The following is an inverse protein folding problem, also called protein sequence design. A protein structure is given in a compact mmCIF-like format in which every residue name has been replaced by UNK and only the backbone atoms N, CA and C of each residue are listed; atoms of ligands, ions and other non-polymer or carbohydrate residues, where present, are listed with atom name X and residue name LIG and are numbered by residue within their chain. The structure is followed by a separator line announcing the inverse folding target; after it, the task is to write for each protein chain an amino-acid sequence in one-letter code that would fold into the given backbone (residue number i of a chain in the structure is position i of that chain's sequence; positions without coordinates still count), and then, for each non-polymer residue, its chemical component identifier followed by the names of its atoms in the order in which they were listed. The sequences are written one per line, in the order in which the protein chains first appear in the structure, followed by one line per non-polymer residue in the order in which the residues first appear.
data_IF_571421531952
#
_entry.id   IF_571421531952
#
_cell.length_a   1.000
_cell.length_b   1.000
_cell.length_c   1.000
_cell.angle_alpha   90.00
_cell.angle_beta   90.00
_cell.angle_gamma   90.00
#
_symmetry.space_group_name_H-M   'P 1'
#
loop_
_entity.id
_entity.type
_entity.pdbx_description
1 polymer ?
#
# COMPACT_ATOMS: atom_id res chain seq x y z
N UNK A 1 -85.03 -3.86 -3.16
CA UNK A 1 -83.84 -3.25 -2.25
C UNK A 1 -83.46 -1.80 -3.14
N UNK A 2 -83.39 -0.91 -2.75
CA UNK A 2 -83.01 0.59 -2.91
C UNK A 2 -83.36 1.67 -1.68
N UNK A 3 -82.16 1.77 -0.78
CA UNK A 3 -82.66 2.46 0.31
C UNK A 3 -82.87 4.09 -0.63
N UNK A 4 -83.81 4.94 -0.16
CA UNK A 4 -83.79 6.21 -0.83
C UNK A 4 -82.81 7.28 0.20
N UNK A 5 -81.64 7.47 -0.59
CA UNK A 5 -80.19 7.70 0.04
C UNK A 5 -80.85 9.50 0.39
N UNK A 6 -80.54 9.82 1.54
CA UNK A 6 -80.87 11.70 2.31
C UNK A 6 -79.75 12.40 1.36
N UNK A 7 -80.95 13.06 1.96
CA UNK A 7 -79.66 14.51 0.87
C UNK A 7 -78.75 14.96 2.15
N UNK A 8 -77.45 14.52 1.27
CA UNK A 8 -76.58 14.99 2.54
C UNK A 8 -76.85 16.79 2.96
N UNK A 9 -76.37 17.19 4.07
CA UNK A 9 -76.29 18.66 4.34
C UNK A 9 -75.32 19.40 3.66
N UNK A 10 -75.86 20.59 3.06
CA UNK A 10 -74.82 21.39 2.34
C UNK A 10 -73.97 21.84 3.56
N UNK A 11 -72.75 22.02 3.39
CA UNK A 11 -71.49 22.42 4.18
C UNK A 11 -72.02 24.11 4.05
N UNK A 12 -72.41 24.89 5.11
CA UNK A 12 -72.59 25.93 4.96
C UNK A 12 -71.15 26.24 5.28
N UNK A 13 -71.24 27.58 5.21
CA UNK A 13 -68.84 28.55 5.01
C UNK A 13 -69.08 29.01 6.39
N UNK A 14 -68.08 28.66 6.87
CA UNK A 14 -67.56 29.27 8.12
C UNK A 14 -67.90 30.41 8.13
N UNK A 15 -68.01 31.42 7.17
CA UNK A 15 -68.34 32.82 7.19
C UNK A 15 -69.72 33.12 7.33
N UNK A 16 -70.81 32.28 7.01
CA UNK A 16 -71.96 32.45 7.00
C UNK A 16 -71.89 32.02 8.67
N UNK A 17 -71.47 31.02 9.04
CA UNK A 17 -71.61 30.46 10.75
C UNK A 17 -71.11 31.73 11.68
N UNK A 18 -69.91 31.92 11.00
CA UNK A 18 -69.57 33.39 11.95
C UNK A 18 -70.57 34.59 11.73
N UNK A 19 -71.17 34.84 10.88
CA UNK A 19 -72.49 35.75 10.43
C UNK A 19 -73.67 35.27 11.81
N UNK A 20 -73.89 34.15 11.40
CA UNK A 20 -74.72 33.65 12.78
C UNK A 20 -74.55 33.79 13.70
N UNK A 21 -73.43 33.40 14.53
CA UNK A 21 -72.95 33.47 15.68
C UNK A 21 -72.87 34.75 16.16
N UNK A 22 -72.14 35.91 15.29
CA UNK A 22 -72.65 37.25 15.77
C UNK A 22 -73.58 38.40 15.89
N UNK A 23 -74.89 38.11 14.77
CA UNK A 23 -76.32 38.23 14.52
C UNK A 23 -76.62 37.36 16.35
N UNK A 24 -76.70 36.10 16.32
CA UNK A 24 -76.97 35.65 17.79
C UNK A 24 -76.62 35.77 19.32
N UNK A 25 -75.14 36.66 19.03
CA UNK A 25 -74.40 37.16 20.44
C UNK A 25 -74.93 38.08 20.48
N UNK A 26 -75.15 39.44 19.18
CA UNK A 26 -75.69 40.86 18.82
C UNK A 26 -77.02 40.93 19.56
N UNK A 27 -78.02 39.69 19.27
CA UNK A 27 -79.43 39.50 19.58
C UNK A 27 -80.00 39.47 20.83
N UNK A 28 -78.62 38.06 21.24
CA UNK A 28 -78.72 38.09 22.82
C UNK A 28 -77.91 39.03 24.02
N UNK A 29 -77.55 40.16 23.08
CA UNK A 29 -76.98 41.43 24.25
C UNK A 29 -77.73 42.27 24.03
N UNK A 30 -78.45 42.20 22.78
CA UNK A 30 -79.92 42.95 22.42
C UNK A 30 -81.22 42.27 23.79
N UNK A 31 -81.57 41.73 23.69
CA UNK A 31 -81.75 41.10 24.59
C UNK A 31 -81.73 41.18 25.99
N UNK A 32 -80.26 40.68 26.41
CA UNK A 32 -80.20 40.66 27.68
C UNK A 32 -80.25 42.61 28.53
N UNK A 33 -79.82 43.56 26.91
CA UNK A 33 -80.01 45.11 27.53
C UNK A 33 -81.66 45.22 27.93
N UNK A 34 -82.80 44.63 26.69
CA UNK A 34 -83.85 44.67 27.48
C UNK A 34 -84.80 44.53 28.37
N UNK A 35 -84.44 42.49 28.80
CA UNK A 35 -84.45 42.14 30.04
C UNK A 35 -83.77 43.16 31.42
N UNK A 36 -82.47 43.73 31.12
CA UNK A 36 -82.26 44.57 32.18
C UNK A 36 -82.93 45.94 32.40
N UNK A 37 -83.23 46.49 31.50
CA UNK A 37 -84.22 47.83 31.33
C UNK A 37 -86.32 47.67 31.55
N UNK A 38 -86.34 46.70 31.47
CA UNK A 38 -87.47 46.03 31.34
C UNK A 38 -87.26 45.67 33.61
N UNK A 39 -85.68 44.89 34.02
CA UNK A 39 -86.26 44.54 35.54
C UNK A 39 -85.79 46.19 35.85
N UNK A 40 -85.25 46.83 35.84
CA UNK A 40 -84.66 48.18 36.04
C UNK A 40 -86.25 49.20 36.12
N UNK A 41 -87.01 48.88 35.01
CA UNK A 41 -88.67 49.37 35.00
C UNK A 41 -89.24 49.14 36.07
N UNK A 42 -89.32 47.50 36.45
CA UNK A 42 -90.19 47.33 37.08
C UNK A 42 -89.57 47.11 39.24
N UNK A 43 -88.26 47.36 38.75
CA UNK A 43 -87.90 47.97 40.47
C UNK A 43 -87.95 49.37 40.58
N UNK A 44 -88.20 49.66 39.71
CA UNK A 44 -88.62 51.41 39.62
C UNK A 44 -90.34 51.61 40.31
N UNK A 45 -90.88 50.54 39.85
CA UNK A 45 -92.45 50.99 40.04
C UNK A 45 -92.72 50.35 41.16
N UNK A 46 -91.84 49.54 41.60
CA UNK A 46 -92.13 48.70 43.21
C UNK A 46 -91.98 49.16 44.41
N UNK A 47 -91.55 50.68 44.38
CA UNK A 47 -91.36 51.66 45.67
C UNK A 47 -89.96 51.07 46.29
N UNK A 48 -89.02 50.43 45.66
CA UNK A 48 -87.89 49.65 46.15
C UNK A 48 -86.87 50.67 46.40
N UNK A 49 -86.10 51.21 47.74
CA UNK A 49 -85.30 52.03 47.76
C UNK A 49 -84.58 52.36 46.84
N UNK A 50 -84.17 53.91 46.28
CA UNK A 50 -83.36 54.10 45.37
C UNK A 50 -81.81 53.21 45.49
N UNK A 51 -81.87 53.28 46.94
CA UNK A 51 -80.51 52.99 47.45
C UNK A 51 -79.87 51.50 48.04
N UNK A 52 -80.79 50.74 47.65
CA UNK A 52 -80.66 49.34 47.18
C UNK A 52 -80.81 48.64 46.06
N UNK A 53 -81.17 49.40 44.54
CA UNK A 53 -81.10 49.20 43.63
C UNK A 53 -79.07 49.84 43.20
N UNK A 54 -79.19 51.06 43.54
CA UNK A 54 -77.69 51.22 43.10
C UNK A 54 -76.75 50.07 44.34
N UNK A 55 -76.72 50.03 45.41
CA UNK A 55 -75.87 48.75 46.00
C UNK A 55 -76.21 47.10 45.21
N UNK A 56 -77.56 47.00 44.97
CA UNK A 56 -77.19 45.97 44.22
C UNK A 56 -76.85 45.70 42.48
N UNK A 57 -76.74 46.97 41.85
CA UNK A 57 -76.17 47.32 40.84
C UNK A 57 -74.70 47.44 40.76
N UNK A 58 -73.76 47.88 42.13
CA UNK A 58 -72.60 48.33 42.22
C UNK A 58 -72.71 46.79 42.77
N UNK A 59 -72.90 46.21 43.82
CA UNK A 59 -72.44 44.04 44.04
C UNK A 59 -72.43 43.34 42.43
N UNK A 60 -73.60 43.69 41.34
CA UNK A 60 -73.66 43.06 40.08
C UNK A 60 -72.42 43.67 39.68
N UNK A 61 -71.95 45.03 39.22
CA UNK A 61 -71.14 45.37 38.25
C UNK A 61 -69.51 44.86 39.00
N UNK A 62 -69.68 44.48 40.50
CA UNK A 62 -68.23 44.19 41.08
C UNK A 62 -68.04 42.73 40.77
N UNK A 63 -69.51 42.16 41.06
CA UNK A 63 -69.52 40.73 40.82
C UNK A 63 -68.94 40.37 39.12
N UNK A 64 -69.29 41.40 38.03
CA UNK A 64 -69.02 41.27 36.10
C UNK A 64 -67.47 41.20 36.60
N UNK A 65 -66.66 42.72 37.37
CA UNK A 65 -65.43 42.94 37.50
C UNK A 65 -64.61 41.78 37.62
N UNK A 66 -64.66 41.38 39.05
CA UNK A 66 -64.52 40.08 39.22
C UNK A 66 -64.20 38.79 38.25
N UNK A 67 -65.76 38.03 37.99
CA UNK A 67 -65.53 37.13 36.28
C UNK A 67 -64.87 37.77 35.07
N UNK A 68 -64.50 39.26 34.93
CA UNK A 68 -63.67 40.02 34.19
C UNK A 68 -61.96 39.46 34.31
N UNK A 69 -61.96 39.85 35.70
CA UNK A 69 -60.36 39.74 36.23
C UNK A 69 -60.31 38.54 36.29
N UNK A 70 -60.98 37.18 36.69
CA UNK A 70 -60.82 35.56 36.49
C UNK A 70 -60.63 35.30 35.01
N UNK A 71 -61.40 35.58 34.07
CA UNK A 71 -61.36 35.25 32.50
C UNK A 71 -60.21 35.87 32.45
N UNK A 72 -59.84 37.39 32.31
CA UNK A 72 -58.28 37.76 32.41
C UNK A 72 -57.31 36.96 32.48
N UNK A 73 -57.19 36.47 33.96
CA UNK A 73 -56.08 36.33 34.48
C UNK A 73 -56.04 34.17 33.91
N UNK A 74 -57.39 33.55 34.05
CA UNK A 74 -57.46 32.55 32.77
C UNK A 74 -56.59 32.75 31.40
N UNK A 75 -57.10 34.16 30.82
CA UNK A 75 -56.47 33.90 29.88
C UNK A 75 -54.91 34.33 29.48
N UNK A 76 -54.75 35.04 30.75
CA UNK A 76 -53.33 34.81 30.76
C UNK A 76 -52.21 33.83 31.32
N UNK A 77 -52.94 33.11 31.69
CA UNK A 77 -52.08 31.42 31.86
C UNK A 77 -52.62 30.75 30.59
N UNK A 78 -53.46 30.82 29.72
CA UNK A 78 -53.47 30.45 29.04
C UNK A 78 -52.41 30.57 27.81
N UNK A 79 -52.46 31.79 27.85
CA UNK A 79 -51.55 32.62 27.07
C UNK A 79 -49.79 32.56 27.47
N UNK A 80 -49.41 32.09 28.20
CA UNK A 80 -48.11 31.64 29.19
C UNK A 80 -47.96 30.08 28.92
N UNK A 81 -48.83 29.75 28.92
CA UNK A 81 -49.12 27.89 29.05
C UNK A 81 -48.22 27.70 27.29
N UNK A 82 -49.67 28.35 26.83
CA UNK A 82 -49.21 28.33 24.77
C UNK A 82 -47.54 28.80 24.40
N UNK A 83 -47.22 29.87 25.33
CA UNK A 83 -45.68 30.47 24.55
C UNK A 83 -45.22 29.29 25.42
N UNK A 84 -45.20 28.71 26.31
CA UNK A 84 -44.44 27.97 26.86
C UNK A 84 -43.85 26.75 26.24
N UNK A 85 -45.24 26.25 25.61
CA UNK A 85 -45.19 25.21 24.81
C UNK A 85 -44.76 25.25 23.17
N UNK A 86 -44.95 26.12 22.66
CA UNK A 86 -44.27 26.80 21.47
C UNK A 86 -43.00 27.09 21.95
N UNK A 87 -42.23 27.58 23.16
CA UNK A 87 -40.88 27.48 23.32
C UNK A 87 -40.07 26.38 23.30
N UNK A 88 -40.88 25.59 24.32
CA UNK A 88 -40.52 24.02 23.86
C UNK A 88 -40.78 23.28 22.91
N UNK A 89 -41.76 23.87 21.78
CA UNK A 89 -41.54 22.62 20.56
C UNK A 89 -40.24 23.45 19.61
N UNK A 90 -40.06 24.96 19.64
CA UNK A 90 -38.90 25.20 19.32
C UNK A 90 -37.11 24.93 20.03
N UNK A 91 -37.07 25.27 21.04
CA UNK A 91 -36.35 24.35 21.37
C UNK A 91 -35.59 22.67 20.92
N UNK A 92 -36.99 22.06 20.96
CA UNK A 92 -37.07 19.98 20.61
C UNK A 92 -36.51 20.18 19.33
N UNK A 93 -36.71 21.05 18.22
CA UNK A 93 -36.57 20.95 16.92
C UNK A 93 -35.43 21.71 16.64
N UNK A 94 -34.33 22.43 17.38
CA UNK A 94 -33.17 23.14 17.51
C UNK A 94 -32.32 22.05 18.11
N UNK A 95 -32.59 21.24 19.11
CA UNK A 95 -31.99 19.83 19.61
C UNK A 95 -31.60 19.05 18.49
N UNK A 96 -33.30 18.56 17.84
CA UNK A 96 -33.11 17.83 16.57
C UNK A 96 -32.20 18.17 15.38
N UNK A 97 -32.33 19.37 15.24
CA UNK A 97 -31.07 19.52 14.28
C UNK A 97 -29.86 19.86 14.71
N UNK A 98 -29.24 19.63 15.72
CA UNK A 98 -28.34 20.01 16.43
C UNK A 98 -27.52 18.64 16.26
N UNK A 99 -28.41 17.70 16.45
CA UNK A 99 -27.97 16.19 16.49
C UNK A 99 -28.18 15.41 15.05
N UNK A 100 -28.58 16.22 13.98
CA UNK A 100 -28.83 15.55 13.25
C UNK A 100 -27.58 15.86 12.18
N UNK A 101 -26.81 17.27 12.89
CA UNK A 101 -25.42 17.90 12.30
C UNK A 101 -24.11 17.07 13.16
N UNK A 102 -24.92 17.25 14.24
CA UNK A 102 -23.81 16.18 14.33
C UNK A 102 -23.82 14.54 14.34
N UNK A 103 -24.51 14.15 14.07
CA UNK A 103 -24.87 13.00 13.11
C UNK A 103 -24.13 13.05 11.74
N UNK A 104 -24.03 13.70 11.20
CA UNK A 104 -23.12 13.87 9.58
C UNK A 104 -22.21 14.26 10.26
N UNK A 105 -21.55 14.79 10.76
CA UNK A 105 -20.19 15.24 11.15
C UNK A 105 -19.57 13.88 11.52
N UNK A 106 -20.04 13.24 12.28
CA UNK A 106 -19.65 11.78 12.95
C UNK A 106 -19.54 10.89 11.65
N UNK A 107 -20.37 10.77 10.65
CA UNK A 107 -20.59 10.19 9.19
C UNK A 107 -19.21 10.71 8.42
N UNK A 108 -19.39 11.61 8.22
CA UNK A 108 -18.04 12.61 7.26
C UNK A 108 -16.78 12.23 7.75
N UNK A 109 -16.25 12.54 9.27
CA UNK A 109 -15.51 11.62 10.28
C UNK A 109 -15.09 10.46 9.92
N UNK A 110 -15.60 9.12 10.33
CA UNK A 110 -15.45 7.95 9.82
C UNK A 110 -15.48 7.23 8.13
N UNK A 111 -16.17 8.05 7.18
CA UNK A 111 -15.65 7.79 6.14
C UNK A 111 -13.99 8.23 5.76
N UNK A 112 -13.84 9.59 6.44
CA UNK A 112 -12.35 10.38 6.21
C UNK A 112 -11.02 9.10 6.82
N UNK A 113 -11.69 8.37 8.43
CA UNK A 113 -10.68 7.98 8.84
C UNK A 113 -10.53 6.51 8.05
N UNK A 114 -12.05 5.60 7.63
CA UNK A 114 -11.85 4.85 6.41
C UNK A 114 -10.67 5.09 5.49
N UNK A 115 -11.07 6.34 5.18
CA UNK A 115 -10.37 6.40 3.45
C UNK A 115 -8.59 6.86 3.76
N UNK A 116 -8.06 7.25 5.17
CA UNK A 116 -6.68 6.89 5.89
C UNK A 116 -6.11 6.11 6.08
N UNK A 117 -7.17 5.00 6.21
CA UNK A 117 -6.31 3.93 6.73
C UNK A 117 -6.64 2.83 5.37
N UNK A 118 -7.14 2.80 4.20
CA UNK A 118 -7.18 2.06 3.23
C UNK A 118 -5.50 2.96 2.39
N UNK A 119 -5.30 4.30 2.46
CA UNK A 119 -4.44 5.18 1.91
C UNK A 119 -3.08 4.03 2.62
N UNK A 120 -3.27 3.98 3.71
CA UNK A 120 -2.05 3.19 4.76
C UNK A 120 -1.49 2.26 4.43
N UNK A 121 -2.78 1.39 4.42
CA UNK A 121 -2.88 -0.08 3.96
C UNK A 121 -2.11 -0.20 2.36
N UNK A 122 -2.64 0.90 1.45
CA UNK A 122 -1.59 0.50 0.23
C UNK A 122 -0.76 0.93 -0.05
N UNK A 123 0.03 2.35 1.03
CA UNK A 123 1.35 2.66 1.12
C UNK A 123 2.23 1.33 1.83
N UNK A 124 1.95 0.65 2.33
CA UNK A 124 2.38 -0.74 3.20
C UNK A 124 2.61 -1.86 1.98
N UNK A 125 1.77 -1.72 1.16
CA UNK A 125 1.88 -2.78 0.18
C UNK A 125 2.94 -2.57 -0.82
N UNK A 126 2.46 -1.57 -1.31
CA UNK A 126 3.69 -0.85 -2.37
C UNK A 126 5.57 -0.83 -1.79
N UNK A 127 5.28 -0.63 -0.39
CA UNK A 127 6.84 -0.37 0.28
C UNK A 127 7.04 -1.96 0.48
N UNK A 128 6.23 -2.95 0.89
CA UNK A 128 6.15 -4.24 0.58
C UNK A 128 7.14 -5.02 -1.00
N UNK A 129 6.65 -4.32 -1.51
CA UNK A 129 6.68 -4.50 -2.90
C UNK A 129 8.11 -3.73 -3.49
N UNK A 130 8.15 -2.85 -3.44
CA UNK A 130 9.32 -2.31 -3.31
C UNK A 130 10.67 -2.86 -2.76
N UNK A 131 10.85 -3.21 -1.64
CA UNK A 131 11.31 -4.23 -0.53
C UNK A 131 12.21 -5.21 -1.95
N UNK A 132 10.78 -6.21 -2.11
CA UNK A 132 11.07 -7.65 -2.84
C UNK A 132 12.01 -7.41 -4.18
N UNK A 133 11.24 -5.71 -4.88
CA UNK A 133 11.73 -5.66 -6.26
C UNK A 133 13.59 -5.25 -6.21
N UNK A 134 13.67 -4.74 -4.89
CA UNK A 134 14.99 -4.46 -4.68
C UNK A 134 15.91 -5.52 -4.38
N UNK A 135 15.41 -6.28 -3.86
CA UNK A 135 16.13 -7.62 -3.61
C UNK A 135 16.29 -8.70 -5.09
N UNK A 136 15.25 -8.59 -5.38
CA UNK A 136 15.44 -9.23 -6.99
C UNK A 136 16.34 -8.27 -7.93
N UNK A 137 16.19 -6.72 -7.95
CA UNK A 137 17.16 -6.52 -8.29
C UNK A 137 19.00 -6.51 -8.29
N UNK A 138 19.03 -6.70 -6.62
CA UNK A 138 20.20 -7.48 -6.20
C UNK A 138 20.91 -8.42 -6.52
N UNK A 139 19.91 -9.33 -6.95
CA UNK A 139 20.16 -10.96 -7.48
C UNK A 139 20.35 -11.49 -8.96
N UNK A 140 19.63 -10.10 -9.03
CA UNK A 140 20.02 -10.22 -11.06
C UNK A 140 21.06 -9.15 -11.26
N UNK A 141 21.47 -8.30 -10.76
CA UNK A 141 23.07 -8.16 -10.70
C UNK A 141 24.29 -9.09 -10.20
N UNK A 142 23.66 -9.49 -9.13
CA UNK A 142 24.85 -10.88 -8.93
C UNK A 142 25.00 -11.39 -9.74
N UNK A 143 23.60 -11.93 -10.48
CA UNK A 143 23.71 -13.07 -11.95
C UNK A 143 24.87 -12.36 -12.80
N UNK A 144 24.26 -11.22 -13.66
CA UNK A 144 24.85 -10.30 -14.09
C UNK A 144 26.55 -10.91 -14.18
N UNK A 145 26.83 -10.41 -13.13
CA UNK A 145 28.43 -10.48 -12.78
C UNK A 145 28.79 -11.53 -13.14
N UNK A 146 27.92 -12.85 -12.34
CA UNK A 146 28.72 -14.07 -13.04
C UNK A 146 28.15 -14.68 -14.35
N UNK A 147 27.33 -14.15 -15.09
CA UNK A 147 27.09 -14.14 -16.68
C UNK A 147 28.46 -13.68 -17.21
N UNK A 148 28.82 -12.84 -16.73
CA UNK A 148 29.76 -11.48 -17.42
C UNK A 148 31.58 -12.50 -17.14
N UNK A 149 31.86 -12.92 -15.61
CA UNK A 149 32.86 -13.53 -15.70
C UNK A 149 32.94 -15.01 -16.20
N UNK A 150 31.82 -15.87 -16.68
CA UNK A 150 31.52 -16.65 -17.41
C UNK A 150 31.95 -16.87 -18.82
N UNK A 151 31.43 -15.47 -19.29
CA UNK A 151 31.62 -15.09 -20.54
C UNK A 151 32.95 -14.97 -20.84
N UNK A 152 33.56 -14.17 -20.35
CA UNK A 152 34.73 -13.69 -20.01
C UNK A 152 36.22 -15.28 -20.00
N UNK A 153 35.69 -16.19 -19.39
CA UNK A 153 36.29 -17.37 -19.44
C UNK A 153 35.98 -17.93 -20.02
N UNK A 154 34.67 -18.35 -20.68
CA UNK A 154 34.93 -18.70 -22.70
C UNK A 154 35.68 -18.16 -23.67
N UNK A 155 35.38 -17.04 -23.84
CA UNK A 155 36.31 -16.12 -24.51
C UNK A 155 37.59 -16.24 -24.29
N UNK A 156 38.05 -15.77 -23.12
CA UNK A 156 39.40 -16.65 -23.16
C UNK A 156 40.27 -18.41 -23.62
N UNK A 157 39.09 -19.20 -23.20
CA UNK A 157 39.33 -20.69 -23.31
C UNK A 157 39.28 -20.83 -25.13
N UNK A 158 38.13 -19.84 -26.05
CA UNK A 158 38.25 -19.80 -27.32
C UNK A 158 39.51 -19.40 -27.86
N UNK A 159 40.23 -18.50 -27.40
CA UNK A 159 41.58 -17.60 -27.70
C UNK A 159 42.67 -18.28 -27.93
N UNK A 160 42.70 -19.27 -26.33
CA UNK A 160 43.74 -20.48 -26.11
C UNK A 160 43.75 -21.41 -26.96
N UNK A 161 42.56 -22.49 -27.44
CA UNK A 161 42.18 -22.76 -28.46
C UNK A 161 43.00 -22.51 -29.62
N UNK A 162 42.46 -21.09 -30.16
CA UNK A 162 43.27 -20.90 -31.28
C UNK A 162 44.37 -20.69 -31.37
N UNK A 163 45.41 -20.10 -30.21
CA UNK A 163 46.87 -20.13 -30.42
C UNK A 163 47.64 -21.68 -29.87
N UNK A 164 46.70 -22.46 -29.71
CA UNK A 164 47.15 -23.67 -29.29
C UNK A 164 47.50 -24.73 -30.56
N UNK A 165 45.90 -24.29 -31.77
CA UNK A 165 46.03 -24.91 -33.46
C UNK A 165 46.96 -24.34 -33.97
N UNK A 166 46.80 -23.18 -33.65
CA UNK A 166 48.46 -22.24 -34.48
C UNK A 166 49.34 -22.85 -34.62
N UNK A 167 50.09 -23.19 -32.81
CA UNK A 167 51.12 -23.65 -32.32
C UNK A 167 51.36 -25.24 -33.17
N UNK A 168 49.84 -25.87 -32.80
CA UNK A 168 49.94 -27.14 -33.64
C UNK A 168 50.09 -27.18 -34.97
N UNK A 169 49.71 -26.54 -36.11
CA UNK A 169 49.88 -26.17 -37.72
C UNK A 169 51.53 -26.24 -37.38
N UNK A 170 52.34 -25.31 -37.14
CA UNK A 170 53.53 -24.88 -37.15
C UNK A 170 54.36 -26.04 -36.62
N UNK A 171 53.69 -26.73 -36.05
CA UNK A 171 54.63 -27.91 -35.33
C UNK A 171 54.76 -29.19 -36.93
N UNK A 172 53.35 -29.05 -37.54
CA UNK A 172 53.34 -29.81 -38.32
C UNK A 172 54.56 -29.48 -39.46
N UNK A 173 53.77 -28.32 -39.88
CA UNK A 173 55.29 -27.54 -40.80
C UNK A 173 56.57 -27.84 -40.75
N UNK A 174 57.00 -27.82 -39.61
CA UNK A 174 58.57 -27.88 -38.99
C UNK A 174 59.05 -29.79 -39.10
N UNK A 175 58.09 -30.52 -39.29
CA UNK A 175 58.62 -32.07 -39.32
C UNK A 175 58.74 -32.59 -40.95
N UNK A 176 59.32 -31.72 -40.80
CA UNK A 176 60.21 -32.20 -42.23
C UNK A 176 61.29 -33.19 -42.97
N UNK A 177 61.55 -34.20 -42.03
CA UNK A 177 62.73 -35.03 -42.30
C UNK A 177 62.31 -36.32 -42.70
N UNK A 178 62.22 -36.81 -44.20
CA UNK A 178 62.04 -37.97 -44.98
C UNK A 178 63.04 -39.00 -44.55
N UNK A 179 64.38 -38.99 -44.11
CA UNK A 179 65.26 -40.27 -43.64
C UNK A 179 64.94 -41.05 -42.70
N UNK A 180 63.96 -40.60 -41.72
CA UNK A 180 63.45 -41.37 -40.86
C UNK A 180 62.20 -41.57 -40.34
N UNK A 181 61.47 -42.19 -41.47
CA UNK A 181 59.88 -41.85 -41.76
C UNK A 181 59.14 -42.94 -40.40
N UNK A 182 59.73 -44.35 -40.05
CA UNK A 182 59.18 -44.68 -38.75
C UNK A 182 58.90 -43.86 -37.59
N UNK A 183 59.95 -42.99 -37.33
CA UNK A 183 60.83 -42.56 -36.10
C UNK A 183 59.05 -41.09 -36.24
N UNK A 184 59.25 -40.50 -37.52
CA UNK A 184 58.98 -39.67 -37.78
C UNK A 184 56.93 -39.45 -37.21
N UNK A 185 56.71 -41.25 -37.72
CA UNK A 185 54.98 -41.31 -37.77
C UNK A 185 54.86 -41.67 -36.18
N UNK A 186 55.95 -42.26 -35.75
CA UNK A 186 55.52 -42.06 -34.00
C UNK A 186 55.42 -41.09 -33.03
N UNK A 187 56.51 -39.78 -33.45
CA UNK A 187 56.83 -38.33 -32.79
C UNK A 187 55.21 -37.75 -33.11
N UNK A 188 54.60 -37.80 -34.56
CA UNK A 188 53.42 -37.48 -35.58
C UNK A 188 52.18 -38.35 -34.01
N UNK A 189 52.07 -39.50 -33.58
CA UNK A 189 50.80 -40.49 -33.04
C UNK A 189 51.30 -39.60 -31.55
N UNK A 190 52.22 -39.62 -31.39
CA UNK A 190 52.63 -39.00 -29.61
C UNK A 190 52.04 -37.37 -29.95
N UNK A 191 52.31 -36.67 -30.70
CA UNK A 191 51.63 -34.91 -30.85
C UNK A 191 50.21 -35.29 -31.34
N UNK A 192 49.52 -36.21 -31.58
CA UNK A 192 48.21 -36.47 -31.97
C UNK A 192 47.36 -36.93 -30.60
N UNK A 193 47.86 -37.73 -29.62
CA UNK A 193 47.65 -38.01 -28.62
C UNK A 193 47.92 -37.22 -27.66
N UNK A 194 48.27 -36.18 -27.33
CA UNK A 194 48.98 -35.00 -26.73
C UNK A 194 48.04 -33.99 -27.08
N UNK A 195 47.56 -33.97 -28.30
CA UNK A 195 46.76 -32.65 -28.84
C UNK A 195 45.54 -33.76 -28.32
N UNK A 196 44.80 -34.89 -28.33
CA UNK A 196 43.58 -35.48 -27.77
C UNK A 196 43.68 -35.03 -25.98
N UNK A 197 44.54 -35.25 -25.79
CA UNK A 197 44.66 -35.13 -24.07
C UNK A 197 44.55 -33.79 -23.63
N UNK A 198 44.77 -33.06 -24.48
CA UNK A 198 44.37 -31.16 -24.26
C UNK A 198 43.21 -30.76 -24.60
N UNK A 199 42.40 -31.30 -25.56
CA UNK A 199 40.97 -31.17 -26.15
C UNK A 199 39.95 -31.55 -24.88
N UNK A 200 40.20 -33.20 -24.47
CA UNK A 200 39.61 -34.10 -23.75
C UNK A 200 39.58 -32.76 -21.91
N UNK A 201 40.59 -32.42 -21.71
CA UNK A 201 40.85 -31.58 -20.72
C UNK A 201 40.24 -30.11 -20.83
N UNK A 202 40.36 -29.57 -21.73
CA UNK A 202 39.00 -27.94 -22.38
C UNK A 202 37.61 -28.79 -21.91
N UNK A 203 37.39 -29.73 -22.40
CA UNK A 203 36.16 -30.10 -22.25
C UNK A 203 35.61 -30.47 -21.30
N UNK A 204 36.37 -31.11 -20.25
CA UNK A 204 36.46 -31.35 -18.61
C UNK A 204 36.21 -29.46 -17.94
N UNK A 205 36.76 -28.93 -18.33
CA UNK A 205 36.91 -27.36 -17.75
C UNK A 205 35.63 -26.72 -18.24
N UNK A 206 35.08 -26.93 -19.17
CA UNK A 206 33.85 -26.31 -20.10
C UNK A 206 32.62 -27.10 -18.85
N UNK A 207 32.84 -28.99 -18.56
CA UNK A 207 31.77 -29.05 -18.22
C UNK A 207 31.47 -28.73 -16.73
N UNK A 208 32.80 -28.38 -16.25
CA UNK A 208 32.46 -28.06 -14.48
C UNK A 208 31.51 -26.88 -14.10
N UNK A 209 31.59 -25.77 -15.22
CA UNK A 209 30.86 -24.77 -14.93
C UNK A 209 29.24 -24.48 -15.48
N UNK A 210 28.72 -25.45 -15.86
CA UNK A 210 27.26 -25.63 -16.11
C UNK A 210 26.85 -27.10 -16.25
N UNK A 211 26.21 -27.72 -15.05
CA UNK A 211 25.79 -28.53 -14.56
C UNK A 211 24.00 -28.69 -15.12
N UNK A 212 23.24 -27.45 -14.97
CA UNK A 212 21.80 -27.45 -14.89
C UNK A 212 21.06 -27.21 -16.46
N UNK A 213 22.02 -27.17 -17.27
CA UNK A 213 21.32 -27.18 -18.88
C UNK A 213 22.38 -28.55 -19.33
N UNK A 214 21.21 -29.18 -19.33
CA UNK A 214 20.83 -30.72 -19.50
C UNK A 214 21.36 -31.26 -20.86
N UNK A 215 20.99 -30.48 -21.76
CA UNK A 215 21.17 -30.26 -23.09
C UNK A 215 22.44 -29.86 -23.44
N UNK A 216 23.40 -29.20 -22.85
CA UNK A 216 24.58 -28.85 -22.92
C UNK A 216 25.94 -30.10 -22.65
N UNK A 217 24.74 -30.54 -21.40
CA UNK A 217 25.79 -31.37 -20.11
C UNK A 217 26.03 -32.79 -21.75
N UNK A 218 24.97 -32.96 -22.37
CA UNK A 218 25.32 -34.79 -23.29
C UNK A 218 26.39 -33.98 -24.39
N UNK A 219 25.87 -32.90 -24.90
CA UNK A 219 26.86 -32.70 -25.91
C UNK A 219 28.32 -32.45 -25.51
N UNK A 220 28.82 -32.20 -24.07
CA UNK A 220 30.00 -31.96 -24.04
C UNK A 220 30.08 -33.52 -23.41
N UNK A 221 29.85 -34.23 -22.96
CA UNK A 221 29.71 -35.60 -22.56
C UNK A 221 30.59 -36.89 -24.17
N UNK A 222 29.01 -36.41 -25.21
CA UNK A 222 29.17 -36.91 -26.31
C UNK A 222 30.56 -36.61 -27.01
N UNK A 223 31.01 -35.06 -27.31
CA UNK A 223 32.76 -35.04 -27.52
C UNK A 223 33.39 -35.89 -26.64
N UNK A 224 33.47 -35.79 -25.42
CA UNK A 224 34.38 -36.33 -24.89
C UNK A 224 34.65 -37.58 -24.58
N UNK A 225 33.59 -38.23 -24.66
CA UNK A 225 33.83 -39.92 -25.23
C UNK A 225 34.15 -40.00 -26.60
N UNK A 226 33.98 -39.20 -27.96
CA UNK A 226 34.46 -39.31 -28.57
C UNK A 226 35.70 -39.49 -28.77
N UNK A 227 36.10 -38.01 -28.07
CA UNK A 227 37.63 -37.86 -27.80
C UNK A 227 38.63 -38.91 -27.64
N UNK A 228 37.82 -39.52 -26.36
CA UNK A 228 38.42 -40.84 -25.78
C UNK A 228 38.37 -41.73 -26.37
N UNK A 229 37.72 -42.23 -27.35
CA UNK A 229 38.18 -43.19 -28.33
C UNK A 229 39.02 -42.85 -29.37
N UNK A 230 38.95 -41.70 -29.69
CA UNK A 230 40.07 -41.35 -31.05
C UNK A 230 41.92 -40.99 -29.98
N UNK A 231 41.32 -41.11 -29.29
CA UNK A 231 43.03 -41.48 -28.23
C UNK A 231 43.50 -42.74 -28.09
N UNK A 232 42.30 -43.58 -27.20
CA UNK A 232 42.73 -44.91 -27.05
C UNK A 232 42.77 -45.81 -28.69
N UNK A 233 42.15 -45.86 -29.95
CA UNK A 233 42.64 -46.17 -31.13
C UNK A 233 44.22 -45.44 -31.56
N UNK A 234 44.38 -43.86 -31.25
CA UNK A 234 46.00 -43.71 -31.21
C UNK A 234 46.64 -44.29 -30.54
N UNK A 235 46.79 -45.07 -29.61
CA UNK A 235 47.33 -45.70 -28.92
C UNK A 235 47.64 -46.94 -29.38
N UNK A 236 46.44 -47.78 -29.99
CA UNK A 236 46.53 -48.83 -30.87
C UNK A 236 47.81 -48.88 -32.00
N UNK A 237 47.25 -47.71 -32.03
CA UNK A 237 47.97 -47.06 -33.84
C UNK A 237 49.61 -47.00 -33.30
N UNK A 238 49.97 -46.46 -31.85
CA UNK A 238 51.39 -46.16 -32.31
C UNK A 238 51.84 -47.62 -31.79
N UNK A 239 51.37 -48.67 -31.13
CA UNK A 239 51.67 -49.71 -31.36
C UNK A 239 51.78 -50.96 -32.41
N UNK A 240 51.22 -50.29 -33.23
CA UNK A 240 51.23 -51.09 -34.88
C UNK A 240 52.13 -50.22 -35.43
N UNK A 241 52.55 -49.39 -35.57
CA UNK A 241 53.38 -48.36 -36.07
C UNK A 241 55.09 -48.86 -35.66
N UNK A 242 55.39 -49.15 -33.90
CA UNK A 242 56.11 -49.96 -33.65
C UNK A 242 56.63 -51.31 -34.23
N UNK A 243 55.84 -51.86 -34.29
CA UNK A 243 55.50 -53.22 -35.07
C UNK A 243 55.95 -53.27 -36.65
N UNK A 244 55.74 -52.08 -37.07
CA UNK A 244 55.49 -51.99 -38.83
C UNK A 244 57.15 -52.04 -39.60
N UNK A 245 57.57 -52.81 -40.47
CA UNK A 245 58.15 -52.54 -41.61
C UNK A 245 58.91 -51.17 -42.10
N UNK A 246 59.72 -50.94 -42.02
CA UNK A 246 60.02 -49.36 -42.98
C UNK A 246 59.82 -49.29 -44.45
N UNK A 247 59.66 -50.37 -45.10
CA UNK A 247 59.16 -50.56 -46.18
C UNK A 247 57.69 -49.56 -46.04
N UNK A 248 56.67 -50.57 -45.13
CA UNK A 248 55.49 -50.20 -45.05
C UNK A 248 55.19 -48.99 -44.02
N UNK A 249 56.31 -48.39 -43.64
CA UNK A 249 56.11 -47.15 -43.17
C UNK A 249 56.13 -46.35 -43.99
N UNK A 250 56.96 -45.95 -45.28
CA UNK A 250 57.14 -45.03 -46.15
C UNK A 250 55.70 -45.35 -47.12
N UNK A 251 54.93 -46.23 -47.05
CA UNK A 251 53.87 -45.85 -48.00
C UNK A 251 52.15 -45.78 -47.03
N UNK A 252 52.56 -46.04 -45.58
CA UNK A 252 51.01 -45.55 -44.93
C UNK A 252 51.66 -43.84 -44.30
N UNK A 253 52.19 -43.21 -43.97
CA UNK A 253 52.53 -41.73 -44.07
C UNK A 253 51.69 -41.28 -44.43
N UNK A 254 51.77 -40.63 -45.96
CA UNK A 254 50.79 -39.90 -46.34
C UNK A 254 49.17 -40.45 -46.15
N UNK A 255 48.83 -41.32 -45.59
CA UNK A 255 47.52 -41.68 -45.60
C UNK A 255 47.53 -41.26 -43.92
N UNK A 256 48.33 -41.75 -42.52
CA UNK A 256 48.34 -41.58 -41.55
C UNK A 256 48.50 -39.67 -41.68
N UNK A 257 49.23 -38.46 -42.36
CA UNK A 257 49.06 -37.56 -42.50
C UNK A 257 48.08 -36.53 -42.43
N UNK A 258 47.18 -37.38 -43.88
CA UNK A 258 46.18 -36.80 -44.02
C UNK A 258 44.65 -37.41 -42.60
N UNK A 259 44.60 -38.33 -42.35
CA UNK A 259 44.05 -38.28 -41.17
C UNK A 259 44.14 -37.92 -40.24
N UNK A 260 45.69 -37.87 -40.09
CA UNK A 260 45.62 -36.98 -38.78
C UNK A 260 45.28 -35.46 -39.20
N UNK A 261 45.30 -34.77 -40.02
CA UNK A 261 45.21 -33.50 -40.76
C UNK A 261 43.45 -32.80 -40.70
N UNK A 262 42.97 -34.07 -41.33
CA UNK A 262 41.54 -34.16 -41.37
C UNK A 262 40.53 -34.44 -40.36
N UNK A 263 41.07 -35.36 -39.08
CA UNK A 263 40.04 -35.70 -37.91
C UNK A 263 40.71 -34.41 -36.70
N UNK A 264 42.27 -33.86 -36.74
CA UNK A 264 42.48 -32.31 -36.66
C UNK A 264 41.35 -30.79 -36.71
N UNK A 265 41.46 -30.80 -38.14
CA UNK A 265 40.13 -29.86 -38.53
C UNK A 265 38.89 -29.94 -37.77
N UNK A 266 38.55 -31.26 -38.05
CA UNK A 266 37.02 -31.42 -37.14
C UNK A 266 37.09 -31.14 -35.64
N UNK A 267 38.16 -31.54 -35.16
CA UNK A 267 38.14 -31.18 -33.90
C UNK A 267 37.88 -30.48 -33.45
N UNK A 268 39.19 -29.56 -34.17
CA UNK A 268 39.01 -27.56 -33.77
C UNK A 268 37.27 -27.30 -33.93
N UNK A 269 36.89 -27.80 -35.20
CA UNK A 269 35.64 -27.06 -35.75
C UNK A 269 35.09 -27.52 -34.65
N UNK A 270 34.66 -28.30 -34.20
CA UNK A 270 33.82 -28.81 -33.13
C UNK A 270 34.13 -28.24 -31.73
N UNK A 271 35.25 -28.30 -31.12
CA UNK A 271 35.43 -27.26 -29.98
C UNK A 271 34.82 -25.99 -30.24
N UNK A 272 35.21 -25.59 -31.59
CA UNK A 272 35.38 -23.92 -31.51
C UNK A 272 33.87 -23.55 -31.82
N UNK A 273 32.80 -24.15 -32.40
CA UNK A 273 31.31 -24.23 -32.59
C UNK A 273 30.96 -24.40 -31.01
N UNK A 274 31.40 -25.26 -30.19
CA UNK A 274 30.54 -25.68 -29.15
C UNK A 274 30.75 -24.03 -28.11
N UNK A 275 32.02 -23.73 -28.12
CA UNK A 275 32.39 -22.26 -27.40
C UNK A 275 31.94 -20.95 -27.98
N UNK A 276 31.58 -20.99 -29.51
CA UNK A 276 30.79 -19.80 -29.73
C UNK A 276 29.46 -19.99 -29.76
N UNK A 277 28.89 -21.13 -29.63
CA UNK A 277 27.09 -21.33 -29.08
C UNK A 277 27.62 -21.07 -27.64
N UNK A 278 28.42 -21.14 -26.49
CA UNK A 278 28.45 -20.97 -25.45
C UNK A 278 28.39 -19.69 -25.20
N UNK A 279 29.39 -19.14 -25.67
CA UNK A 279 29.12 -17.50 -25.95
C UNK A 279 27.99 -16.40 -26.23
N UNK A 280 27.36 -16.98 -27.36
CA UNK A 280 25.97 -16.91 -27.82
C UNK A 280 25.16 -16.74 -26.69
N UNK A 281 24.90 -18.18 -26.21
CA UNK A 281 23.73 -18.35 -24.93
C UNK A 281 24.47 -16.98 -23.88
N UNK A 282 25.63 -17.03 -22.88
CA UNK A 282 25.62 -16.09 -22.66
C UNK A 282 25.25 -15.03 -23.26
N UNK A 283 25.89 -14.20 -23.89
CA UNK A 283 25.00 -12.75 -24.71
C UNK A 283 23.59 -12.93 -24.81
N UNK A 284 22.88 -13.53 -25.05
CA UNK A 284 21.32 -14.02 -24.74
C UNK A 284 20.40 -13.79 -23.60
N UNK A 285 21.57 -14.45 -22.42
CA UNK A 285 21.06 -14.43 -21.16
C UNK A 285 21.49 -12.96 -20.60
N UNK A 286 22.42 -12.45 -20.80
CA UNK A 286 22.80 -11.14 -20.77
C UNK A 286 21.79 -10.24 -21.02
N UNK A 287 21.26 -10.24 -22.41
CA UNK A 287 20.55 -9.30 -23.02
C UNK A 287 18.89 -9.77 -22.45
N UNK A 288 18.51 -10.97 -21.71
CA UNK A 288 17.45 -11.14 -21.10
C UNK A 288 17.49 -10.44 -19.83
N UNK A 289 18.46 -10.66 -19.19
CA UNK A 289 18.87 -10.36 -17.63
C UNK A 289 19.20 -8.79 -17.71
N UNK A 290 19.22 -7.69 -18.71
CA UNK A 290 19.54 -6.04 -18.65
C UNK A 290 17.80 -5.65 -19.15
N UNK A 291 17.15 -6.73 -20.06
CA UNK A 291 15.71 -6.52 -19.96
C UNK A 291 14.59 -6.64 -19.03
N UNK A 292 15.24 -7.73 -18.00
CA UNK A 292 14.28 -7.66 -16.60
C UNK A 292 15.03 -6.59 -15.61
N UNK A 293 15.83 -6.08 -15.94
CA UNK A 293 16.52 -4.89 -15.08
C UNK A 293 15.60 -3.44 -15.22
N UNK A 294 15.81 -3.70 -16.61
CA UNK A 294 14.41 -2.31 -17.22
C UNK A 294 13.24 -2.28 -16.80
N UNK A 295 12.52 -3.80 -17.21
CA UNK A 295 10.94 -3.77 -16.43
C UNK A 295 10.98 -3.80 -15.22
N UNK A 296 12.18 -3.75 -14.14
CA UNK A 296 12.14 -3.80 -12.80
C UNK A 296 12.54 -2.04 -12.39
N UNK A 297 13.02 -1.71 -13.29
CA UNK A 297 12.58 -0.28 -13.17
C UNK A 297 11.64 0.54 -13.03
N UNK A 298 10.95 0.35 -14.44
CA UNK A 298 8.95 0.79 -14.49
C UNK A 298 8.62 0.16 -13.48
N UNK A 299 8.08 -0.80 -12.82
CA UNK A 299 7.62 -1.17 -11.77
C UNK A 299 8.13 -0.78 -10.70
N UNK A 300 9.51 -0.10 -10.13
CA UNK A 300 9.54 0.36 -9.14
C UNK A 300 9.07 1.85 -9.05
N UNK A 301 9.37 2.63 -10.62
CA UNK A 301 8.56 3.68 -11.10
C UNK A 301 7.40 3.93 -10.52
N UNK A 302 6.31 2.67 -11.47
CA UNK A 302 4.99 2.70 -10.88
C UNK A 302 4.52 2.71 -9.28
N UNK A 303 5.20 1.91 -8.40
CA UNK A 303 5.04 2.35 -7.02
C UNK A 303 5.45 3.23 -6.44
N UNK A 304 6.48 4.12 -6.54
CA UNK A 304 6.72 5.55 -6.19
C UNK A 304 5.53 6.37 -6.84
N UNK A 305 5.58 6.25 -8.30
CA UNK A 305 3.99 7.02 -8.02
C UNK A 305 3.29 6.91 -7.85
N UNK A 306 2.64 5.30 -7.19
CA UNK A 306 1.52 5.03 -6.22
C UNK A 306 1.32 5.81 -5.48
N UNK A 307 2.69 6.13 -4.76
CA UNK A 307 3.05 6.28 -3.23
C UNK A 307 3.01 7.74 -3.25
N UNK A 308 3.62 8.26 -4.28
CA UNK A 308 3.46 9.64 -4.39
C UNK A 308 1.60 10.31 -4.27
N UNK A 309 1.23 9.34 -5.14
CA UNK A 309 -0.29 9.73 -5.80
C UNK A 309 -0.90 9.53 -3.94
N UNK A 310 -0.41 8.49 -3.14
CA UNK A 310 -1.40 7.90 -2.38
C UNK A 310 -0.97 9.42 -1.04
N UNK A 311 0.91 9.89 -0.80
CA UNK A 311 0.89 10.82 -0.43
C UNK A 311 0.20 12.51 -0.35
N UNK A 312 -0.13 12.75 -1.86
CA UNK A 312 -0.91 13.84 -2.48
C UNK A 312 -2.26 13.69 -1.79
N UNK A 313 -2.90 12.52 -1.65
CA UNK A 313 -4.31 12.54 -1.22
C UNK A 313 -4.32 12.30 -0.08
N UNK A 314 -3.49 11.63 0.90
CA UNK A 314 -3.36 12.24 2.44
C UNK A 314 -3.24 13.55 3.16
N UNK A 315 -2.06 14.26 2.31
CA UNK A 315 -2.25 15.85 2.49
C UNK A 315 -3.74 16.44 2.54
N UNK A 316 -4.20 16.33 1.71
CA UNK A 316 -5.62 17.12 1.39
C UNK A 316 -6.26 16.64 2.39
N UNK A 317 -6.72 15.22 2.54
CA UNK A 317 -7.97 14.69 3.79
C UNK A 317 -7.30 15.21 5.07
N UNK A 318 -6.40 15.50 5.29
CA UNK A 318 -5.94 16.51 6.38
C UNK A 318 -6.21 17.79 6.19
N UNK A 319 -5.90 18.12 5.45
CA UNK A 319 -6.16 20.49 5.47
C UNK A 319 -7.51 20.18 5.41
N UNK A 320 -8.09 19.17 4.88
CA UNK A 320 -9.41 19.33 4.74
C UNK A 320 -10.19 19.05 5.84
N UNK A 321 -9.69 17.84 6.69
CA UNK A 321 -10.09 17.99 8.61
C UNK A 321 -9.71 19.44 8.87
N UNK A 322 -8.99 20.33 8.66
CA UNK A 322 -8.33 21.10 9.76
C UNK A 322 -9.09 22.53 9.35
N UNK A 323 -10.14 22.17 8.09
CA UNK A 323 -10.74 23.47 7.56
C UNK A 323 -12.16 23.38 8.18
N UNK A 324 -12.43 21.84 8.64
CA UNK A 324 -13.58 21.32 8.66
C UNK A 324 -13.95 21.51 10.42
N UNK A 325 -12.90 21.47 11.26
CA UNK A 325 -12.74 21.80 12.62
C UNK A 325 -12.58 23.39 12.94
N UNK A 326 -11.87 24.33 12.08
CA UNK A 326 -11.97 25.46 12.46
C UNK A 326 -13.23 26.10 11.74
N UNK A 327 -14.26 25.80 11.32
CA UNK A 327 -15.90 26.41 10.52
C UNK A 327 -16.69 25.78 11.34
N UNK A 328 -16.37 24.24 12.10
CA UNK A 328 -17.34 24.15 13.08
C UNK A 328 -17.05 24.38 14.36
N UNK A 329 -16.03 25.11 14.92
CA UNK A 329 -15.61 25.71 16.02
C UNK A 329 -15.94 27.26 16.06
N UNK A 330 -16.14 27.96 14.39
CA UNK A 330 -16.37 29.19 14.47
C UNK A 330 -18.16 28.82 14.66
N UNK A 331 -18.88 27.94 14.30
CA UNK A 331 -20.44 28.40 14.42
C UNK A 331 -20.91 28.06 15.36
N UNK A 332 -19.93 26.97 16.58
CA UNK A 332 -20.49 26.89 17.60
C UNK A 332 -20.26 27.80 18.75
N UNK A 333 -19.04 28.83 18.36
CA UNK A 333 -19.04 29.61 18.60
C UNK A 333 -20.31 30.84 18.56
N UNK A 334 -20.58 31.00 17.87
CA UNK A 334 -21.73 31.91 16.91
C UNK A 334 -22.98 31.30 18.05
N UNK A 335 -23.34 30.31 18.08
CA UNK A 335 -24.78 29.72 18.46
C UNK A 335 -24.47 29.85 20.23
N UNK A 336 -23.42 29.82 20.98
CA UNK A 336 -23.44 29.87 22.40
C UNK A 336 -23.20 31.51 22.73
N UNK A 337 -22.82 32.22 21.88
CA UNK A 337 -22.91 33.65 21.90
C UNK A 337 -24.79 34.00 21.46
N UNK A 338 -25.76 33.24 20.95
CA UNK A 338 -27.25 34.18 20.70
C UNK A 338 -27.47 33.15 21.95
N UNK A 339 -27.42 32.18 22.37
CA UNK A 339 -27.77 31.43 23.99
C UNK A 339 -27.73 32.38 24.99
N UNK A 340 -26.37 33.23 25.02
CA UNK A 340 -26.26 33.80 26.45
C UNK A 340 -26.99 35.34 26.01
N UNK A 341 -27.20 35.58 25.35
CA UNK A 341 -27.98 36.76 24.92
C UNK A 341 -29.57 37.25 25.50
N UNK A 342 -30.32 36.16 25.70
CA UNK A 342 -31.83 35.95 25.73
C UNK A 342 -31.62 35.30 27.37
N UNK A 343 -30.65 35.44 27.76
CA UNK A 343 -30.71 34.88 29.28
C UNK A 343 -30.42 35.87 30.30
N UNK A 344 -30.56 37.15 30.27
CA UNK A 344 -30.05 37.58 31.26
C UNK A 344 -31.47 38.73 31.55
N UNK A 345 -32.33 37.83 32.56
CA UNK A 345 -32.90 38.57 33.52
C UNK A 345 -33.22 37.53 35.19
N UNK A 346 -33.04 38.55 35.83
CA UNK A 346 -33.02 37.73 37.62
C UNK A 346 -32.39 36.45 37.71
N UNK A 347 -31.27 36.62 38.81
CA UNK A 347 -30.54 36.17 39.60
C UNK A 347 -31.31 36.03 40.52
N UNK A 348 -31.66 34.58 41.34
CA UNK A 348 -32.32 33.66 42.41
C UNK A 348 -31.35 32.74 43.08
N UNK A 349 -31.40 32.46 44.44
CA UNK A 349 -30.14 32.42 44.98
C UNK A 349 -29.79 30.98 45.37
N UNK A 350 -28.70 30.37 45.21
CA UNK A 350 -28.14 29.11 45.45
C UNK A 350 -28.12 28.90 46.75
N UNK A 351 -28.31 27.83 47.42
CA UNK A 351 -27.99 26.86 48.35
C UNK A 351 -27.79 25.60 47.91
N UNK A 352 -26.82 24.46 49.19
CA UNK A 352 -26.12 23.77 48.05
C UNK A 352 -26.23 22.25 48.53
N UNK A 353 -25.16 21.60 47.90
CA UNK A 353 -25.10 19.90 49.07
C UNK A 353 -25.86 19.11 48.47
N UNK A 354 -25.61 17.76 48.03
CA UNK A 354 -25.75 16.60 48.00
C UNK A 354 -25.27 15.75 47.16
N UNK A 355 -23.74 14.78 47.15
CA UNK A 355 -23.20 13.79 47.49
C UNK A 355 -23.75 12.11 46.92
N UNK A 356 -22.78 11.94 46.06
CA UNK A 356 -22.78 10.57 46.42
C UNK A 356 -24.17 9.45 45.07
N UNK A 357 -23.01 8.48 43.93
CA UNK A 357 -22.36 7.19 43.79
C UNK A 357 -21.63 6.97 43.49
N UNK A 358 -20.82 6.16 43.53
CA UNK A 358 -20.03 5.40 42.77
C UNK A 358 -20.28 4.16 42.10
N UNK A 359 -19.11 3.59 41.62
CA UNK A 359 -19.41 2.26 41.04
C UNK A 359 -19.06 2.48 39.45
N UNK A 360 -18.72 1.07 38.78
CA UNK A 360 -17.32 0.41 38.61
C UNK A 360 -17.14 0.37 36.69
N UNK A 361 -16.34 0.05 36.05
CA UNK A 361 -15.33 -1.03 36.46
C UNK A 361 -14.39 -0.79 35.29
N UNK A 362 -13.22 -0.97 35.59
CA UNK A 362 -11.89 -1.25 34.67
C UNK A 362 -11.43 -2.09 33.26
N UNK A 363 -10.36 -1.56 32.95
CA UNK A 363 -9.48 -2.42 31.98
C UNK A 363 -8.81 -1.76 31.56
N UNK A 364 -7.09 -0.83 31.59
CA UNK A 364 -6.17 -1.72 31.11
C UNK A 364 -5.59 -0.72 29.75
N UNK A 365 -4.41 0.33 30.11
CA UNK A 365 -2.89 -0.13 28.99
C UNK A 365 -2.64 1.31 29.90
N UNK A 366 -0.97 1.61 30.27
CA UNK A 366 0.11 0.54 30.30
C UNK A 366 0.63 1.04 29.19
N UNK A 367 1.43 2.16 29.21
CA UNK A 367 2.64 2.30 28.70
C UNK A 367 2.84 4.21 28.07
N UNK A 368 3.54 4.83 28.14
CA UNK A 368 3.73 6.11 28.70
C UNK A 368 4.13 7.35 27.22
N UNK A 369 3.86 8.14 27.31
CA UNK A 369 4.23 9.46 26.96
C UNK A 369 5.85 9.82 27.51
N UNK A 370 6.79 9.91 26.52
CA UNK A 370 8.05 10.85 26.59
C UNK A 370 8.19 11.73 26.06
N UNK A 371 8.44 12.72 26.92
CA UNK A 371 8.33 14.47 26.69
C UNK A 371 9.69 14.80 27.70
N UNK A 372 10.16 15.02 26.15
CA UNK A 372 11.60 16.01 26.04
C UNK A 372 13.19 15.62 25.73
N UNK A 373 13.39 15.77 25.00
CA UNK A 373 14.92 16.18 24.61
C UNK A 373 15.26 17.07 23.34
N UNK A 374 14.96 18.66 23.80
CA UNK A 374 15.70 19.69 23.08
C UNK A 374 17.32 19.13 23.11
N UNK A 375 18.40 18.94 21.77
CA UNK A 375 19.85 19.30 21.94
C UNK A 375 19.96 19.59 20.71
N UNK A 376 19.91 20.08 19.92
CA UNK A 376 20.78 21.20 18.67
C UNK A 376 22.39 20.72 18.41
N UNK A 377 22.77 19.92 17.43
CA UNK A 377 24.07 20.43 16.78
C UNK A 377 24.34 20.58 15.24
N UNK A 378 24.35 21.56 14.78
CA UNK A 378 24.67 22.14 13.46
C UNK A 378 26.15 22.07 13.48
N UNK A 379 26.49 20.92 12.29
CA UNK A 379 27.62 21.58 11.72
C UNK A 379 28.07 20.35 10.34
N UNK A 380 28.02 20.91 9.32
CA UNK A 380 28.57 21.64 8.57
C UNK A 380 29.80 20.56 7.52
N UNK A 381 29.33 21.02 5.71
CA UNK A 381 29.67 20.48 4.95
C UNK A 381 31.33 21.33 5.35
N UNK A 382 32.65 20.56 4.56
CA UNK A 382 33.47 21.26 3.88
C UNK A 382 34.84 20.00 3.08
N UNK A 383 35.03 20.17 1.98
CA UNK A 383 35.98 20.32 1.07
C UNK A 383 37.53 19.12 1.55
N UNK A 384 38.03 18.51 0.52
CA UNK A 384 38.79 18.38 -0.60
C UNK A 384 40.36 17.01 -0.09
N UNK A 385 40.16 16.36 -1.28
CA UNK A 385 41.14 15.91 -1.76
C UNK A 385 42.59 16.35 -1.27
N UNK A 386 43.51 15.00 -1.24
CA UNK A 386 45.05 14.68 -2.17
C UNK A 386 45.04 13.67 -2.26
N UNK A 387 46.12 13.25 -3.16
CA UNK A 387 46.15 12.33 -3.78
C UNK A 387 47.89 11.19 -3.48
N UNK A 388 47.74 9.90 -3.48
CA UNK A 388 49.28 9.55 -3.68
C UNK A 388 49.87 8.63 -3.21
N UNK A 389 50.36 7.39 -3.74
CA UNK A 389 50.89 6.32 -3.72
C UNK A 389 52.61 6.16 -2.36
N UNK A 390 52.47 5.11 -1.93
CA UNK A 390 53.29 3.61 -2.20
C UNK A 390 53.40 3.02 -0.35
N UNK A 391 53.43 1.68 -0.84
CA UNK A 391 54.64 0.59 0.01
C UNK A 391 55.49 1.10 0.65
N UNK A 392 55.15 0.24 1.94
CA UNK A 392 55.90 -1.21 2.37
C UNK A 392 55.32 -1.77 3.70
N UNK A 393 55.16 -3.40 3.42
CA UNK A 393 54.76 -3.85 4.67
C UNK A 393 56.41 -4.05 5.30
N UNK A 394 56.62 -4.99 6.17
CA UNK A 394 55.46 -5.51 7.12
C UNK A 394 55.27 -5.10 9.10
N UNK A 395 55.04 -5.91 9.82
CA UNK A 395 55.03 -6.47 10.67
C UNK A 395 54.10 -6.43 11.74
N UNK A 396 53.05 -7.59 12.66
CA UNK A 396 53.11 -7.27 13.94
C UNK A 396 51.81 -6.89 14.61
N UNK A 397 50.59 -7.66 14.39
CA UNK A 397 49.52 -7.30 14.89
C UNK A 397 48.76 -8.75 15.33
N UNK A 398 48.64 -8.89 16.67
CA UNK A 398 48.10 -9.81 17.51
C UNK A 398 46.24 -10.03 17.51
N UNK A 399 45.37 -10.58 17.24
CA UNK A 399 43.89 -10.59 17.10
C UNK A 399 43.40 -11.69 16.47
N UNK A 400 42.25 -12.16 16.37
CA UNK A 400 41.60 -12.45 17.33
C UNK A 400 40.68 -14.05 16.36
N UNK A 401 41.52 -15.09 18.13
CA UNK A 401 40.66 -16.26 18.03
C UNK A 401 39.59 -16.83 18.39
N UNK A 402 38.71 -17.32 17.31
CA UNK A 402 37.27 -17.79 16.66
C UNK A 402 37.25 -19.01 18.49
N UNK A 403 36.26 -18.95 19.03
CA UNK A 403 35.88 -20.10 19.88
C UNK A 403 35.19 -21.47 19.05
N UNK A 404 36.23 -22.30 19.42
CA UNK A 404 35.57 -23.66 18.94
C UNK A 404 34.91 -24.03 19.33
N UNK A 405 33.50 -24.16 19.35
CA UNK A 405 32.40 -25.28 19.90
C UNK A 405 32.56 -26.41 19.41
N UNK A 406 32.69 -27.74 20.40
CA UNK A 406 32.67 -28.69 20.48
C UNK A 406 31.72 -29.36 19.99
N UNK A 407 31.61 -30.61 19.32
CA UNK A 407 30.71 -31.47 18.48
C UNK A 407 30.44 -32.80 19.10
N UNK A 408 29.66 -32.84 19.90
CA UNK A 408 28.72 -33.67 20.56
C UNK A 408 28.26 -34.88 20.04
N UNK A 409 29.50 -36.05 19.91
CA UNK A 409 28.87 -37.56 18.81
C UNK A 409 27.51 -38.14 19.77
N UNK A 410 26.61 -38.26 19.34
CA UNK A 410 25.87 -39.65 20.25
C UNK A 410 25.52 -40.31 19.08
N UNK A 411 26.02 -41.76 19.70
CA UNK A 411 26.10 -42.93 19.27
C UNK A 411 24.46 -43.52 19.59
N UNK A 412 23.68 -43.95 18.36
CA UNK A 412 22.75 -44.71 18.70
C UNK A 412 23.32 -46.28 18.47
N UNK A 413 22.69 -47.09 19.31
CA UNK A 413 22.26 -48.65 19.72
C UNK A 413 21.44 -48.59 18.96
#
# INVERSE_FOLDING_TARGET
MENVSRPKPKAVSTEILEGIRSRLHSAEEAKKRIDLEANLYSKWRLGFDKDAVIMDSKTSHQAMAKLNWIDRQVELQLQDEKERREQQERELKLCEEVRRREELLLEKNRMREQELKELRSMQEVHMAELKSREQEANDLKMYEVRLKTKKDEMATELEQLRVYNDLRRDRVVAMHNLRRIKMLLRERSEAVRNDLRHDIQLLQRISIDNPAASDSAEGIEYLRRKFQLQYDLEVEQQTAIENMYESEAKHSLAKCEDKWNSEAIIREQQLRCLLEDRLMDFETKLVECTQRQRELIEVREQHIKAIEGANQRLKELMSDKSRDEFVTSSNNSQLRDLQVRDGSAKQGPRRPSTQNSQRSSTFSSIFPFDEHCEDGFKLTDEHRSYAGRRNDTPDGSEGLSAPRFGKKKVAWC
#
